data_IF_113116544862
#
_entry.id   IF_113116544862
#
_cell.length_a   1.000
_cell.length_b   1.000
_cell.length_c   1.000
_cell.angle_alpha   90.00
_cell.angle_beta   90.00
_cell.angle_gamma   90.00
#
_symmetry.space_group_name_H-M   'P 1'
#
loop_
_entity.id
_entity.type
_entity.pdbx_description
1 polymer ?
#
# COMPACT_ATOMS: atom_id res chain seq x y z
N UNK A 1 15.13 -9.75 10.55
CA UNK A 1 16.56 -10.21 10.82
C UNK A 1 16.59 -10.81 9.21
N UNK A 2 15.77 -12.02 8.62
CA UNK A 2 15.60 -12.80 7.82
C UNK A 2 15.00 -12.34 6.58
N UNK A 3 14.09 -11.51 6.17
CA UNK A 3 13.53 -10.50 5.27
C UNK A 3 14.29 -9.69 4.99
N UNK A 4 15.24 -8.87 5.62
CA UNK A 4 16.03 -7.87 5.60
C UNK A 4 17.52 -8.43 5.28
N UNK A 5 17.57 -9.71 5.49
CA UNK A 5 18.74 -10.47 4.51
C UNK A 5 18.61 -10.51 2.96
N UNK A 6 16.94 -11.39 2.92
CA UNK A 6 16.39 -12.24 2.17
C UNK A 6 16.17 -10.64 0.56
N UNK A 7 15.86 -9.92 1.34
CA UNK A 7 15.48 -8.44 0.13
C UNK A 7 16.65 -7.44 0.10
N UNK A 8 17.90 -7.84 0.93
CA UNK A 8 18.84 -7.01 1.32
C UNK A 8 18.67 -5.52 1.53
N UNK A 9 17.47 -5.90 2.54
CA UNK A 9 17.68 -3.92 3.70
C UNK A 9 18.51 -3.84 4.66
N UNK A 10 19.25 -2.51 4.48
CA UNK A 10 19.49 -2.27 5.60
C UNK A 10 18.39 -1.30 6.82
N UNK A 11 18.52 -1.98 7.83
CA UNK A 11 17.31 -1.92 8.37
C UNK A 11 17.67 -0.15 9.22
N UNK A 12 19.02 0.49 9.22
CA UNK A 12 18.89 1.72 9.87
C UNK A 12 18.61 2.94 8.96
N UNK A 13 18.17 2.59 7.38
CA UNK A 13 17.85 3.37 6.53
C UNK A 13 16.24 3.17 6.55
N UNK A 14 15.52 4.34 6.44
CA UNK A 14 14.31 4.49 5.89
C UNK A 14 13.44 3.71 4.68
N UNK A 15 12.51 2.73 4.78
CA UNK A 15 12.10 1.61 4.03
C UNK A 15 11.10 2.00 3.42
N UNK A 16 10.95 2.27 1.94
CA UNK A 16 9.75 2.89 1.21
C UNK A 16 9.20 1.28 0.67
N UNK A 17 7.73 0.84 0.99
CA UNK A 17 7.23 -0.23 0.84
C UNK A 17 5.85 0.46 -0.71
N UNK A 18 6.54 0.61 -1.99
CA UNK A 18 5.45 1.01 -3.07
C UNK A 18 4.84 0.07 -3.58
N UNK A 19 3.22 0.35 -3.76
CA UNK A 19 2.19 -0.45 -4.72
C UNK A 19 1.21 0.16 -4.88
N UNK A 20 1.65 0.26 -6.45
CA UNK A 20 0.60 1.41 -7.51
C UNK A 20 0.11 0.74 -8.16
N UNK A 21 -1.08 0.77 -8.44
CA UNK A 21 -2.04 0.08 -9.89
C UNK A 21 -2.54 0.99 -10.66
N UNK A 22 -2.95 0.42 -11.88
CA UNK A 22 -3.42 1.78 -12.84
C UNK A 22 -4.73 1.92 -12.29
N UNK A 23 -5.40 2.90 -12.82
CA UNK A 23 -7.47 3.35 -12.48
C UNK A 23 -7.48 3.08 -13.56
N UNK A 24 -8.44 1.83 -13.83
CA UNK A 24 -9.20 1.53 -15.13
C UNK A 24 -9.72 2.73 -16.29
N UNK A 25 -10.41 3.92 -15.49
CA UNK A 25 -10.96 4.99 -15.88
C UNK A 25 -9.98 5.93 -16.68
N UNK A 26 -8.49 5.52 -16.18
CA UNK A 26 -7.20 6.10 -16.38
C UNK A 26 -6.16 5.83 -16.91
N UNK A 27 -6.23 4.30 -17.98
CA UNK A 27 -5.53 3.64 -17.93
C UNK A 27 -4.32 3.95 -19.42
N UNK A 28 -5.00 5.48 -19.77
CA UNK A 28 -3.90 6.02 -20.74
C UNK A 28 -2.53 6.86 -20.26
N UNK A 29 -3.21 7.33 -19.08
CA UNK A 29 -2.70 8.31 -18.26
C UNK A 29 -1.79 7.64 -17.50
N UNK A 30 -2.07 6.26 -17.00
CA UNK A 30 -0.91 5.17 -15.92
C UNK A 30 0.09 5.32 -15.99
N UNK A 31 0.88 5.32 -17.28
CA UNK A 31 2.24 5.13 -17.33
C UNK A 31 3.12 6.95 -16.91
N UNK A 32 2.50 7.37 -17.37
CA UNK A 32 2.80 9.13 -16.66
C UNK A 32 3.12 9.38 -15.15
N UNK A 33 1.21 8.40 -14.84
CA UNK A 33 1.16 8.44 -13.00
C UNK A 33 2.02 7.76 -12.55
N UNK A 34 2.81 6.80 -12.60
CA UNK A 34 3.70 5.75 -12.33
C UNK A 34 5.37 6.71 -12.15
N UNK A 35 5.32 7.30 -13.51
CA UNK A 35 6.28 8.35 -13.73
C UNK A 35 6.31 9.22 -12.93
N UNK A 36 5.79 9.94 -12.57
CA UNK A 36 5.81 11.06 -11.50
C UNK A 36 5.75 10.65 -9.94
N UNK A 37 5.28 8.98 -9.67
CA UNK A 37 6.14 8.93 -8.09
C UNK A 37 7.01 8.18 -8.31
N UNK A 38 8.01 7.67 -9.73
CA UNK A 38 8.95 7.05 -9.24
C UNK A 38 10.35 8.06 -9.75
N UNK A 39 10.07 9.51 -10.23
CA UNK A 39 10.19 10.68 -9.94
C UNK A 39 10.91 11.48 -8.76
N UNK A 40 9.53 11.18 -7.83
CA UNK A 40 9.18 11.93 -6.62
C UNK A 40 10.57 11.04 -5.45
N UNK A 41 10.61 9.64 -5.79
CA UNK A 41 11.62 8.85 -5.22
C UNK A 41 12.78 8.90 -5.67
N UNK A 42 13.37 9.27 -6.52
CA UNK A 42 14.85 9.64 -7.25
C UNK A 42 15.01 10.86 -6.82
N UNK A 43 14.32 12.05 -6.50
CA UNK A 43 14.20 13.39 -5.72
C UNK A 43 14.51 12.86 -4.40
N UNK A 44 13.69 12.07 -3.82
CA UNK A 44 14.18 12.25 -2.27
C UNK A 44 15.43 11.31 -2.21
N UNK A 45 15.64 10.38 -3.19
CA UNK A 45 17.07 9.62 -2.75
C UNK A 45 17.93 10.28 -2.85
N UNK A 46 18.25 11.32 -3.79
CA UNK A 46 19.42 12.94 -3.89
C UNK A 46 19.35 13.60 -2.49
N UNK A 47 18.20 13.34 -1.68
CA UNK A 47 18.17 14.19 -0.67
C UNK A 47 18.37 13.24 0.67
N UNK A 48 17.75 12.07 0.79
CA UNK A 48 17.86 10.98 1.72
C UNK A 48 18.32 9.93 1.58
N UNK A 49 18.90 9.14 1.92
CA UNK A 49 19.83 7.62 1.64
C UNK A 49 18.53 7.09 2.34
N UNK A 50 17.41 6.14 0.99
CA UNK A 50 16.36 5.41 1.54
C UNK A 50 16.90 4.02 0.75
N UNK A 51 16.00 2.90 1.13
CA UNK A 51 15.47 1.80 0.48
C UNK A 51 14.30 1.91 -0.38
N UNK A 52 13.97 1.44 -1.41
CA UNK A 52 12.49 1.19 -2.07
C UNK A 52 12.42 -0.27 -2.18
N UNK A 53 11.30 -1.05 -1.55
CA UNK A 53 10.61 -2.03 -2.31
C UNK A 53 9.82 -2.30 -3.47
N UNK A 54 9.38 -2.10 -4.28
CA UNK A 54 8.19 -1.64 -5.49
C UNK A 54 7.92 -3.03 -6.38
N UNK A 55 6.95 -3.49 -5.35
CA UNK A 55 5.82 -4.33 -6.59
C UNK A 55 5.24 -4.07 -7.40
N UNK A 56 5.71 -4.98 -8.65
CA UNK A 56 4.26 -4.79 -10.47
C UNK A 56 3.20 -4.47 -9.81
N UNK A 57 2.85 -3.21 -10.54
CA UNK A 57 1.13 -3.44 -10.65
C UNK A 57 -0.11 -4.47 -11.01
N UNK A 58 -0.92 -4.61 -10.75
CA UNK A 58 -2.06 -5.65 -11.06
C UNK A 58 -2.17 -5.50 -12.84
N UNK A 59 -2.99 -6.93 -13.33
CA UNK A 59 -2.97 -7.15 -15.01
C UNK A 59 -4.32 -6.13 -15.72
N UNK A 60 -4.92 -4.96 -15.12
CA UNK A 60 -5.69 -3.80 -15.37
C UNK A 60 -5.00 -3.56 -16.57
N UNK A 61 -6.14 -2.82 -17.26
CA UNK A 61 -6.20 -1.64 -18.31
C UNK A 61 -4.99 -0.62 -17.76
N UNK A 62 -3.64 -0.50 -18.72
CA UNK A 62 -2.95 0.41 -18.25
C UNK A 62 -1.51 -0.45 -17.54
N UNK A 63 -1.51 -1.32 -16.76
CA UNK A 63 -0.67 -2.08 -16.52
C UNK A 63 0.55 -2.56 -16.80
N UNK A 64 0.52 -2.80 -18.07
CA UNK A 64 1.64 -3.18 -18.95
C UNK A 64 2.47 -2.08 -19.55
N UNK A 65 1.39 -0.85 -19.71
CA UNK A 65 2.54 0.50 -19.61
C UNK A 65 2.79 0.92 -18.35
N UNK A 66 3.02 0.62 -17.23
CA UNK A 66 3.19 1.39 -16.06
C UNK A 66 4.51 -0.08 -15.79
N UNK A 67 4.49 -0.82 -16.14
CA UNK A 67 5.02 -2.08 -16.54
C UNK A 67 6.85 -1.40 -17.03
N UNK A 68 6.17 -1.29 -17.83
CA UNK A 68 7.46 -1.05 -19.36
C UNK A 68 8.34 0.76 -18.94
N UNK A 69 7.35 1.33 -17.96
CA UNK A 69 7.87 2.73 -17.04
C UNK A 69 8.70 1.89 -15.72
N UNK A 70 8.34 1.49 -15.33
CA UNK A 70 9.11 1.08 -13.93
C UNK A 70 10.57 0.33 -14.58
N UNK A 71 10.39 -0.46 -15.47
CA UNK A 71 11.53 -0.98 -15.74
C UNK A 71 12.89 0.04 -16.50
N UNK A 72 12.65 1.66 -16.51
CA UNK A 72 13.79 1.98 -17.03
C UNK A 72 13.85 3.10 -15.71
N UNK A 73 13.55 2.83 -14.41
CA UNK A 73 14.44 3.50 -13.53
C UNK A 73 14.56 2.29 -12.73
N UNK A 74 15.08 1.26 -13.26
CA UNK A 74 15.73 -0.43 -12.61
C UNK A 74 16.92 0.38 -12.22
N UNK A 75 17.77 1.09 -13.29
CA UNK A 75 18.86 1.92 -12.88
C UNK A 75 19.46 1.98 -11.61
N UNK A 76 18.33 2.60 -10.91
CA UNK A 76 18.75 3.00 -9.59
C UNK A 76 18.96 2.11 -8.27
N UNK A 77 20.24 2.03 -7.81
CA UNK A 77 20.55 0.72 -6.63
C UNK A 77 18.92 0.63 -5.55
N UNK A 78 19.17 1.64 -5.33
CA UNK A 78 17.84 1.63 -4.07
C UNK A 78 16.91 1.48 -4.33
N UNK A 79 16.30 1.49 -5.50
CA UNK A 79 14.66 0.90 -6.03
C UNK A 79 14.92 -0.41 -6.56
N UNK A 80 14.09 -1.64 -5.80
CA UNK A 80 14.30 -3.11 -5.84
C UNK A 80 13.11 -3.35 -6.59
N UNK A 81 12.66 -3.96 -7.74
CA UNK A 81 11.63 -4.25 -8.49
C UNK A 81 11.39 -5.56 -8.22
N UNK A 82 10.37 -6.23 -7.91
CA UNK A 82 9.15 -7.41 -7.77
C UNK A 82 8.31 -7.83 -8.65
N UNK A 83 8.14 -8.38 -9.27
CA UNK A 83 6.77 -9.13 -10.10
C UNK A 83 5.67 -9.64 -8.93
N UNK A 84 6.80 -10.18 -7.92
CA UNK A 84 4.95 -10.60 -6.55
C UNK A 84 5.97 -10.86 -5.66
N UNK A 85 5.28 -10.83 -4.35
CA UNK A 85 6.14 -11.10 -2.80
C UNK A 85 5.49 -12.08 -2.68
N UNK A 86 5.94 -13.24 -1.42
CA UNK A 86 4.61 -14.08 -1.07
C UNK A 86 4.09 -13.46 0.13
N UNK A 87 2.69 -13.64 0.43
CA UNK A 87 2.13 -13.07 1.40
C UNK A 87 2.58 -12.73 2.43
N UNK A 88 3.16 -13.55 3.00
CA UNK A 88 3.83 -13.66 4.57
C UNK A 88 4.79 -12.26 4.08
N UNK A 89 5.80 -12.77 3.49
CA UNK A 89 6.66 -11.55 3.20
C UNK A 89 5.83 -10.06 3.29
N UNK A 90 5.35 -10.29 2.38
CA UNK A 90 4.73 -8.90 2.14
C UNK A 90 4.19 -8.05 3.64
N UNK A 91 3.51 -9.16 4.38
CA UNK A 91 3.25 -8.61 5.92
C UNK A 91 4.25 -8.30 6.75
N UNK A 92 5.54 -8.91 6.64
CA UNK A 92 7.04 -8.82 7.16
C UNK A 92 7.49 -7.39 6.56
N UNK A 93 7.37 -6.86 5.45
CA UNK A 93 7.76 -5.89 4.81
C UNK A 93 6.94 -4.66 5.07
N UNK A 94 5.64 -5.21 5.42
CA UNK A 94 4.81 -3.89 6.06
C UNK A 94 4.87 -3.21 7.39
N UNK A 95 5.41 -4.25 8.24
CA UNK A 95 5.83 -4.50 10.00
C UNK A 95 6.90 -3.66 9.61
N UNK A 96 7.72 -3.44 8.88
CA UNK A 96 9.10 -2.62 9.08
C UNK A 96 9.39 -1.64 8.44
N UNK A 97 8.60 -1.20 6.94
CA UNK A 97 8.58 -0.22 6.35
C UNK A 97 8.13 1.30 6.98
N UNK A 98 8.88 2.00 6.50
CA UNK A 98 8.83 3.68 7.18
C UNK A 98 7.64 4.16 6.51
N UNK A 99 7.13 3.26 5.58
CA UNK A 99 6.26 4.46 4.75
C UNK A 99 5.67 3.51 3.36
N UNK A 100 4.34 3.25 3.40
CA UNK A 100 3.84 2.75 2.03
C UNK A 100 3.56 3.70 0.71
N UNK A 101 3.88 3.73 -0.46
CA UNK A 101 3.48 5.05 -1.18
C UNK A 101 2.92 4.00 -2.09
N UNK A 102 1.57 4.64 -2.92
CA UNK A 102 0.63 4.82 -3.91
C UNK A 102 -0.58 4.28 -4.09
N UNK A 103 -1.44 2.97 -4.40
CA UNK A 103 -2.51 2.96 -4.23
C UNK A 103 -2.85 1.93 -3.89
N UNK A 104 -2.15 1.02 -2.93
CA UNK A 104 -3.12 -0.43 -3.17
C UNK A 104 -3.88 -0.71 -1.94
N UNK A 105 -4.92 -1.37 -1.63
CA UNK A 105 -5.58 -1.44 -1.02
C UNK A 105 -4.94 -1.80 0.45
N UNK A 106 -4.47 -2.23 0.67
CA UNK A 106 -3.26 -2.65 1.91
C UNK A 106 -3.01 -1.26 2.66
N UNK A 107 -2.68 -0.20 1.80
CA UNK A 107 -2.90 0.96 2.53
C UNK A 107 -3.64 1.19 3.14
N UNK A 108 -4.95 0.97 2.87
CA UNK A 108 -6.17 1.20 3.37
C UNK A 108 -6.35 0.09 4.42
N UNK A 109 -6.81 -1.04 4.22
CA UNK A 109 -6.72 -2.23 4.95
C UNK A 109 -5.97 -2.96 6.37
N UNK A 110 -5.18 -3.25 5.35
CA UNK A 110 -3.85 -3.61 6.39
C UNK A 110 -2.77 -2.70 7.24
N UNK A 111 -2.20 -1.66 6.41
CA UNK A 111 -1.05 -1.10 7.10
C UNK A 111 -1.84 -0.33 8.16
N UNK A 112 -3.31 0.22 9.06
CA UNK A 112 -3.29 1.08 10.13
C UNK A 112 -3.32 -0.50 11.27
N UNK A 113 -3.44 -1.55 10.79
CA UNK A 113 -2.62 -2.68 12.08
C UNK A 113 -1.15 -2.63 12.34
N UNK A 114 -0.17 -1.88 11.52
CA UNK A 114 1.36 -2.14 11.49
C UNK A 114 1.52 -0.93 11.98
N UNK A 115 0.43 0.61 12.62
CA UNK A 115 0.80 1.41 12.09
C UNK A 115 1.85 2.16 10.92
N UNK A 116 1.78 1.61 10.21
CA UNK A 116 2.46 2.22 8.81
C UNK A 116 1.91 3.56 8.31
N UNK A 117 2.77 4.26 8.27
CA UNK A 117 2.48 5.62 7.38
C UNK A 117 1.74 5.00 5.60
N UNK A 118 1.31 5.59 4.98
CA UNK A 118 0.80 5.41 4.11
C UNK A 118 0.48 7.13 3.37
N UNK A 119 0.86 6.93 1.93
CA UNK A 119 0.73 7.95 0.53
C UNK A 119 -0.04 7.41 -0.23
N UNK A 120 -1.54 7.66 0.04
CA UNK A 120 -2.27 7.11 -0.70
C UNK A 120 -2.43 7.72 -2.15
N UNK A 121 -2.31 7.71 -3.72
CA UNK A 121 -1.96 8.42 -4.91
C UNK A 121 -3.29 8.47 -5.50
N UNK A 122 -3.66 9.21 -5.94
CA UNK A 122 -4.77 9.40 -7.10
C UNK A 122 -6.24 9.02 -6.70
N UNK A 123 -7.24 8.13 -7.49
CA UNK A 123 -8.47 8.05 -6.92
C UNK A 123 -9.08 6.75 -6.57
N UNK A 124 -8.29 5.80 -7.02
CA UNK A 124 -8.29 4.38 -7.01
C UNK A 124 -9.23 3.76 -5.11
N UNK A 125 -8.63 4.57 -4.57
CA UNK A 125 -8.86 4.49 -3.13
C UNK A 125 -10.47 5.42 -2.07
N UNK A 126 -10.79 6.43 -3.04
CA UNK A 126 -11.63 7.22 -3.01
C UNK A 126 -12.83 6.86 -2.41
N UNK A 127 -13.39 7.70 -1.64
CA UNK A 127 -14.83 6.74 -0.45
C UNK A 127 -14.71 5.90 0.63
N UNK A 128 -13.91 4.80 0.51
CA UNK A 128 -13.40 4.32 1.28
C UNK A 128 -12.81 4.65 2.78
N UNK A 129 -13.48 4.17 3.77
CA UNK A 129 -13.16 4.17 5.49
C UNK A 129 -11.55 4.40 5.87
N UNK A 130 -11.34 4.80 6.33
CA UNK A 130 -9.44 5.19 6.11
C UNK A 130 -9.00 5.22 7.80
N UNK A 131 -8.22 4.87 8.55
CA UNK A 131 -7.48 5.66 9.50
C UNK A 131 -6.58 6.73 9.29
N UNK A 132 -6.16 7.58 10.60
CA UNK A 132 -5.42 8.84 10.10
C UNK A 132 -3.82 8.68 9.62
N UNK A 133 -3.62 7.33 9.56
CA UNK A 133 -2.10 6.98 9.02
C UNK A 133 -2.29 7.06 7.69
N UNK A 134 -2.94 7.56 6.94
CA UNK A 134 -3.23 7.61 5.81
C UNK A 134 -3.13 9.94 5.06
N UNK A 135 -2.20 9.24 4.49
CA UNK A 135 -1.81 10.74 3.41
C UNK A 135 -2.63 10.96 2.25
N UNK A 136 -3.72 11.44 1.58
CA UNK A 136 -3.77 11.21 0.12
C UNK A 136 -3.66 12.74 -0.67
N UNK A 137 -2.56 12.05 -1.76
CA UNK A 137 -1.86 13.11 -2.77
C UNK A 137 -2.45 12.89 -4.18
N UNK A 138 -2.40 13.62 -4.79
CA UNK A 138 -2.99 13.61 -6.42
C UNK A 138 -1.61 12.62 -7.15
N UNK A 139 -1.99 13.57 -8.59
CA UNK A 139 -0.40 12.67 -9.51
C UNK A 139 0.99 12.99 -9.26
N UNK A 140 0.60 14.19 -8.50
CA UNK A 140 2.06 15.41 -9.16
C UNK A 140 3.22 15.10 -8.13
N UNK A 141 4.33 14.78 -8.81
CA UNK A 141 5.69 14.80 -7.87
C UNK A 141 5.90 15.19 -7.02
N UNK A 142 5.97 16.50 -6.48
CA UNK A 142 6.25 17.24 -5.87
C UNK A 142 5.07 17.33 -4.54
N UNK A 143 3.62 17.01 -4.50
CA UNK A 143 2.58 16.96 -3.92
C UNK A 143 3.49 15.47 -3.20
N UNK A 144 3.64 14.60 -4.06
CA UNK A 144 4.07 12.86 -3.99
C UNK A 144 5.35 13.26 -2.67
N UNK A 145 6.23 13.86 -3.35
CA UNK A 145 7.47 13.54 -2.51
C UNK A 145 7.27 14.71 -0.86
N UNK A 146 6.44 15.56 -1.14
CA UNK A 146 6.60 16.17 0.10
C UNK A 146 5.32 15.38 1.25
N UNK A 147 3.90 14.48 0.45
CA UNK A 147 3.34 13.76 1.40
C UNK A 147 5.11 12.96 2.03
N UNK A 148 5.70 12.12 0.98
CA UNK A 148 6.58 10.71 1.84
C UNK A 148 6.93 11.60 2.62
N UNK A 149 8.06 12.81 2.18
CA UNK A 149 8.87 13.45 3.96
C UNK A 149 7.70 13.94 5.12
N UNK A 150 6.86 14.51 4.76
CA UNK A 150 5.99 14.27 5.67
C UNK A 150 5.41 12.72 6.53
N UNK A 151 5.50 11.75 5.57
CA UNK A 151 5.27 10.48 6.22
C UNK A 151 6.51 9.88 7.17
N UNK A 152 7.57 10.71 6.77
CA UNK A 152 9.10 9.96 7.17
C UNK A 152 9.20 10.91 8.57
N UNK A 153 8.81 11.84 8.53
CA UNK A 153 9.51 12.68 9.48
C UNK A 153 8.61 13.65 10.48
N UNK A 154 7.28 14.28 9.97
CA UNK A 154 6.49 14.72 10.76
C UNK A 154 6.31 14.38 11.90
N UNK A 155 7.00 14.63 13.05
CA UNK A 155 6.57 13.95 14.88
C UNK A 155 5.08 13.99 14.80
N UNK A 156 4.06 15.36 14.55
CA UNK A 156 2.82 15.33 14.96
C UNK A 156 1.99 14.10 14.39
N UNK A 157 2.46 13.87 12.59
CA UNK A 157 1.60 13.19 12.19
C UNK A 157 1.72 11.57 12.57
N UNK A 158 3.20 11.73 12.73
CA UNK A 158 3.60 9.96 13.36
C UNK A 158 2.79 9.56 14.78
N UNK A 159 3.17 11.03 15.38
CA UNK A 159 2.27 10.29 16.74
C UNK A 159 0.61 9.93 16.57
N UNK A 160 0.11 10.72 15.57
CA UNK A 160 -1.15 9.99 15.21
C UNK A 160 -0.93 8.66 14.75
N UNK A 161 -0.29 8.44 13.73
CA UNK A 161 -0.15 7.15 13.52
C UNK A 161 0.05 6.17 14.82
N UNK A 162 0.75 6.47 15.26
CA UNK A 162 1.02 5.45 16.43
C UNK A 162 -0.03 5.28 17.57
N UNK A 163 -0.82 5.85 17.09
CA UNK A 163 -2.58 5.66 17.87
C UNK A 163 -4.05 5.37 16.86
N UNK A 164 -3.57 5.18 16.12
CA UNK A 164 -4.21 4.70 15.00
C UNK A 164 -5.34 3.30 14.80
N UNK A 165 -6.42 3.94 14.85
CA UNK A 165 -7.14 2.15 15.17
C UNK A 165 -7.41 1.52 13.56
N UNK A 166 -7.20 0.34 13.19
CA UNK A 166 -7.99 -0.62 12.37
C UNK A 166 -9.15 -0.46 11.93
N UNK A 167 -10.36 0.35 10.78
CA UNK A 167 -11.59 0.60 10.83
C UNK A 167 -12.03 -1.11 10.05
N UNK A 168 -11.04 -1.73 9.45
CA UNK A 168 -11.49 -2.78 8.76
C UNK A 168 -11.49 -4.45 9.90
N UNK A 169 -10.81 -3.50 11.17
CA UNK A 169 -10.86 -5.27 11.70
C UNK A 169 -10.05 -4.97 13.79
N UNK A 170 -10.01 -5.97 14.04
CA UNK A 170 -9.26 -6.44 15.61
C UNK A 170 -8.47 -7.63 15.45
N UNK A 171 -8.45 -8.29 14.15
CA UNK A 171 -8.03 -9.78 14.22
C UNK A 171 -8.91 -10.53 15.04
N UNK A 172 -9.96 -10.32 15.00
CA UNK A 172 -10.68 -11.30 15.85
C UNK A 172 -12.10 -12.02 14.33
N UNK A 173 -11.69 -11.35 13.15
CA UNK A 173 -12.93 -12.40 11.80
C UNK A 173 -12.96 -13.77 12.03
N UNK A 174 -12.20 -14.68 12.08
CA UNK A 174 -12.36 -15.75 12.02
C UNK A 174 -12.85 -16.62 12.93
N UNK A 175 -12.26 -16.34 14.01
CA UNK A 175 -13.20 -16.45 15.02
C UNK A 175 -15.10 -16.33 15.78
N UNK A 176 -14.63 -15.15 15.13
CA UNK A 176 -16.40 -14.73 15.24
C UNK A 176 -17.15 -15.61 14.07
N UNK A 177 -16.45 -15.87 12.79
CA UNK A 177 -17.02 -16.45 11.58
C UNK A 177 -17.58 -17.86 11.96
N UNK A 178 -16.23 -18.46 12.49
CA UNK A 178 -16.28 -20.02 12.92
C UNK A 178 -17.84 -20.30 14.29
N UNK A 179 -17.52 -19.07 15.44
CA UNK A 179 -18.25 -19.29 16.09
C UNK A 179 -19.94 -19.03 15.82
N UNK A 180 -20.36 -18.42 14.29
CA UNK A 180 -21.62 -18.07 14.16
C UNK A 180 -22.25 -19.07 13.18
N UNK A 181 -20.84 -19.81 12.48
CA UNK A 181 -21.54 -20.95 11.66
C UNK A 181 -21.34 -22.66 12.29
N UNK A 182 -20.32 -22.48 13.58
CA UNK A 182 -20.53 -23.37 14.64
C UNK A 182 -22.40 -23.48 15.54
N UNK A 183 -22.83 -22.46 15.62
CA UNK A 183 -24.06 -22.43 15.91
C UNK A 183 -25.17 -21.90 15.31
N UNK A 184 -24.95 -21.42 14.24
CA UNK A 184 -26.46 -21.67 13.34
C UNK A 184 -26.80 -23.01 12.99
N UNK A 185 -28.31 -22.98 12.80
CA UNK A 185 -29.29 -23.80 12.77
C UNK A 185 -29.74 -24.01 10.87
N UNK A 186 -29.79 -24.82 10.33
CA UNK A 186 -29.55 -25.00 9.27
C UNK A 186 -31.31 -25.60 8.92
N UNK A 187 -31.98 -24.33 8.71
CA UNK A 187 -33.31 -24.26 8.55
C UNK A 187 -33.69 -23.79 6.85
N UNK A 188 -35.40 -24.26 6.68
CA UNK A 188 -35.75 -23.68 5.27
C UNK A 188 -35.65 -22.47 5.01
N UNK A 189 -35.57 -21.55 5.75
CA UNK A 189 -35.89 -20.51 5.69
C UNK A 189 -34.10 -19.57 5.42
N UNK A 190 -33.63 -20.60 5.91
CA UNK A 190 -31.90 -20.00 5.22
C UNK A 190 -31.57 -20.56 4.42
N UNK A 191 -32.27 -21.51 3.38
CA UNK A 191 -32.26 -22.18 2.18
C UNK A 191 -33.09 -21.67 0.93
N UNK A 192 -34.03 -20.99 1.68
CA UNK A 192 -35.30 -20.44 0.85
C UNK A 192 -34.95 -19.33 0.43
N UNK A 193 -34.15 -18.93 -0.83
CA UNK A 193 -33.86 -17.33 -1.28
C UNK A 193 -35.26 -16.29 -0.83
N UNK A 194 -35.61 -15.58 -0.10
CA UNK A 194 -36.52 -15.14 -0.19
C UNK A 194 -36.32 -13.26 -1.33
N UNK A 195 -37.23 -13.39 -2.29
CA UNK A 195 -36.76 -12.44 -3.44
C UNK A 195 -37.80 -11.21 -2.89
N UNK A 196 -36.98 -10.51 -2.81
CA UNK A 196 -37.93 -9.01 -2.47
C UNK A 196 -37.48 -7.64 -2.96
N UNK A 197 -38.60 -7.49 -3.50
CA UNK A 197 -38.04 -6.43 -4.69
C UNK A 197 -38.32 -5.19 -3.61
#
# INVERSE_FOLDING_TARGET
VELSKKYDLDLSKPILLVVQHPVVTEADEAAYQIKETLDALVELNRQINHQTILIYPNADAGGRRMIKMIKKYRKYPFLKCFKSIPFNDYLGLMSIASVMVGNSSSGIIEAPSFHLPVVNIGTRQAGRERSVNVIDVGYNKEEILRAIKKALYDKKFLMKVRRCKNPYGDGKAAQRIVKVLAKIKITPSLLQKRIVY
#
